data_IF_753599700023
#
_entry.id   IF_753599700023
#
_cell.length_a   1.000
_cell.length_b   1.000
_cell.length_c   1.000
_cell.angle_alpha   90.00
_cell.angle_beta   90.00
_cell.angle_gamma   90.00
#
_symmetry.space_group_name_H-M   'P 1'
#
loop_
_entity.id
_entity.type
_entity.pdbx_description
1 polymer ?
#
# COMPACT_ATOMS: atom_id res chain seq x y z
N UNK A 1 -44.80 7.85 -15.85
CA UNK A 1 -44.73 7.26 -15.70
C UNK A 1 -43.11 6.72 -14.96
N UNK A 2 -42.53 7.13 -14.60
CA UNK A 2 -40.69 6.89 -15.48
C UNK A 2 -40.41 6.15 -13.43
N UNK A 3 -39.97 5.07 -13.75
CA UNK A 3 -38.88 4.20 -12.80
C UNK A 3 -38.14 4.85 -11.97
N UNK A 4 -38.01 5.59 -10.89
CA UNK A 4 -37.30 5.94 -9.68
C UNK A 4 -35.98 4.90 -9.84
N UNK A 5 -34.91 5.31 -10.26
CA UNK A 5 -33.68 3.87 -10.50
C UNK A 5 -33.35 4.00 -8.94
N UNK A 6 -33.26 2.77 -8.51
CA UNK A 6 -32.67 2.22 -7.49
C UNK A 6 -30.97 2.08 -7.03
N UNK A 7 -31.45 3.32 -5.98
CA UNK A 7 -30.49 3.83 -4.85
C UNK A 7 -30.34 3.69 -4.05
N UNK A 8 -31.92 3.42 -3.11
CA UNK A 8 -31.67 3.05 -1.71
C UNK A 8 -31.38 1.87 -1.40
N UNK A 9 -31.14 0.79 -1.94
CA UNK A 9 -31.39 -0.83 -1.86
C UNK A 9 -29.93 -1.26 -1.07
N UNK A 10 -28.63 -0.58 -1.88
CA UNK A 10 -27.14 -0.40 -1.44
C UNK A 10 -27.27 0.00 0.25
N UNK A 11 -27.79 1.21 0.51
CA UNK A 11 -27.84 1.80 1.95
C UNK A 11 -27.81 1.02 3.20
N UNK A 12 -29.24 0.27 2.99
CA UNK A 12 -30.26 -0.50 3.43
C UNK A 12 -29.49 -1.78 3.65
N UNK A 13 -28.80 -2.65 2.67
CA UNK A 13 -28.38 -3.89 2.56
C UNK A 13 -27.15 -3.51 3.42
N UNK A 14 -26.40 -2.32 3.33
CA UNK A 14 -25.01 -2.24 4.31
C UNK A 14 -25.25 -2.25 5.33
N UNK A 15 -26.10 -1.29 6.23
CA UNK A 15 -26.42 -0.93 7.40
C UNK A 15 -26.90 -2.10 7.91
N UNK A 16 -27.48 -3.01 7.35
CA UNK A 16 -28.53 -4.43 7.64
C UNK A 16 -27.00 -5.37 8.29
N UNK A 17 -25.54 -5.01 7.21
CA UNK A 17 -24.77 -6.03 7.69
C UNK A 17 -23.98 -5.33 8.60
N UNK A 18 -23.91 -3.84 8.78
CA UNK A 18 -23.22 -3.40 10.29
C UNK A 18 -23.77 -3.53 11.17
N UNK A 19 -25.13 -3.85 11.13
CA UNK A 19 -26.57 -3.96 12.45
C UNK A 19 -26.08 -5.72 12.95
N UNK A 20 -25.74 -6.89 12.05
CA UNK A 20 -25.65 -7.97 11.82
C UNK A 20 -24.20 -8.02 12.67
N UNK A 21 -23.07 -7.59 12.68
CA UNK A 21 -21.66 -7.14 12.98
C UNK A 21 -21.64 -6.78 14.49
N UNK A 22 -22.64 -6.22 14.83
CA UNK A 22 -23.57 -5.14 15.68
C UNK A 22 -22.38 -3.68 15.56
N UNK A 23 -21.77 -3.46 14.41
CA UNK A 23 -21.28 -2.23 14.30
C UNK A 23 -22.24 -0.68 13.78
N UNK A 24 -22.29 0.34 14.69
CA UNK A 24 -23.14 1.18 14.97
C UNK A 24 -22.50 2.62 13.99
N UNK A 25 -23.10 2.78 12.71
CA UNK A 25 -22.93 3.53 11.86
C UNK A 25 -23.24 5.25 12.33
N UNK A 26 -21.43 5.98 12.07
CA UNK A 26 -22.08 7.20 13.03
C UNK A 26 -21.90 8.32 11.68
N UNK A 27 -22.35 8.76 11.34
CA UNK A 27 -22.30 9.73 10.38
C UNK A 27 -21.87 10.87 10.61
N UNK A 28 -21.06 11.92 9.87
CA UNK A 28 -20.60 13.42 10.27
C UNK A 28 -21.77 14.18 9.81
N UNK A 29 -21.91 14.94 10.66
CA UNK A 29 -22.71 16.33 10.15
C UNK A 29 -22.37 16.50 8.65
N UNK A 30 -23.38 17.21 7.68
CA UNK A 30 -23.58 17.87 6.35
C UNK A 30 -22.58 18.60 6.76
N UNK A 31 -21.66 19.55 6.06
CA UNK A 31 -20.61 20.74 6.25
C UNK A 31 -20.09 20.57 7.55
N UNK A 32 -19.70 19.78 7.89
CA UNK A 32 -18.58 19.67 8.86
C UNK A 32 -17.23 19.01 9.30
N UNK A 33 -16.67 19.38 7.57
CA UNK A 33 -15.30 18.53 7.36
C UNK A 33 -14.23 18.58 8.53
N UNK A 34 -13.84 19.10 10.09
CA UNK A 34 -13.65 19.15 10.68
C UNK A 34 -13.65 17.92 11.06
N UNK A 35 -14.63 17.34 11.32
CA UNK A 35 -15.29 15.65 12.00
C UNK A 35 -14.40 14.65 11.36
N UNK A 36 -14.18 14.95 9.98
CA UNK A 36 -13.15 13.98 9.56
C UNK A 36 -11.56 14.26 8.78
N UNK A 37 -11.34 15.42 10.08
CA UNK A 37 -9.61 16.06 9.71
C UNK A 37 -8.70 15.06 10.04
N UNK A 38 -8.60 14.18 10.54
CA UNK A 38 -7.60 13.32 10.67
C UNK A 38 -7.36 12.47 9.76
N UNK A 39 -8.70 11.61 9.03
CA UNK A 39 -8.48 11.08 7.96
C UNK A 39 -8.09 11.74 6.83
N UNK A 40 -8.83 12.75 6.56
CA UNK A 40 -8.47 13.92 5.75
C UNK A 40 -6.73 13.84 5.35
N UNK A 41 -6.18 14.31 6.66
CA UNK A 41 -4.91 14.28 7.05
C UNK A 41 -3.91 13.38 6.58
N UNK A 42 -4.35 12.09 6.86
CA UNK A 42 -4.06 11.01 6.42
C UNK A 42 -3.80 10.84 5.44
N UNK A 43 -4.91 10.46 4.34
CA UNK A 43 -5.42 10.59 3.05
C UNK A 43 -4.25 11.57 2.33
N UNK A 44 -4.17 12.82 2.69
CA UNK A 44 -2.72 13.62 1.94
C UNK A 44 -1.59 13.45 2.54
N UNK A 45 -1.70 12.49 3.58
CA UNK A 45 0.05 11.86 3.66
C UNK A 45 0.24 10.87 2.58
N UNK A 46 -1.13 9.83 2.58
CA UNK A 46 -0.74 9.07 1.44
C UNK A 46 -0.44 9.22 0.51
N UNK A 47 -0.96 10.42 -0.52
CA UNK A 47 -0.98 10.41 -1.22
C UNK A 47 0.09 11.36 -2.04
N UNK A 48 0.65 11.76 -0.84
CA UNK A 48 1.93 13.11 -1.19
C UNK A 48 2.91 11.68 -1.30
N UNK A 49 3.21 10.99 -0.39
CA UNK A 49 4.25 9.88 -0.51
C UNK A 49 4.09 8.94 -1.13
N UNK A 50 2.95 8.45 -1.76
CA UNK A 50 3.06 7.48 -2.99
C UNK A 50 3.57 8.15 -4.19
N UNK A 51 2.56 9.66 -4.04
CA UNK A 51 2.75 10.35 -5.37
C UNK A 51 5.02 10.47 -5.69
N UNK A 52 5.58 10.62 -4.56
CA UNK A 52 6.73 11.02 -4.29
C UNK A 52 7.81 9.54 -4.52
N UNK A 53 7.33 8.14 -4.28
CA UNK A 53 7.92 7.03 -4.40
C UNK A 53 7.56 6.51 -5.91
N UNK A 54 6.19 7.11 -6.44
CA UNK A 54 6.15 6.32 -7.49
C UNK A 54 6.89 7.35 -8.56
N UNK A 55 7.09 8.44 -8.17
CA UNK A 55 8.17 9.47 -9.16
C UNK A 55 9.70 8.88 -9.26
N UNK A 56 9.88 8.45 -8.00
CA UNK A 56 11.19 7.82 -7.59
C UNK A 56 11.69 6.67 -8.33
N UNK A 57 10.48 6.24 -8.42
CA UNK A 57 10.81 4.60 -8.76
C UNK A 57 10.55 4.53 -10.69
N UNK A 58 10.23 5.88 -11.39
CA UNK A 58 9.77 6.37 -12.88
C UNK A 58 8.39 5.49 -13.29
N UNK A 59 8.09 5.16 -12.24
CA UNK A 59 6.42 4.07 -12.27
C UNK A 59 5.41 4.90 -13.36
N UNK A 60 4.83 4.90 -14.42
CA UNK A 60 3.90 5.06 -14.76
C UNK A 60 2.05 5.22 -13.46
N UNK A 61 1.35 6.16 -13.43
CA UNK A 61 0.36 6.06 -13.46
C UNK A 61 -0.57 4.48 -13.20
N UNK A 62 -0.41 3.95 -13.62
CA UNK A 62 -1.06 2.53 -13.66
C UNK A 62 -0.74 2.05 -12.53
N UNK A 63 0.55 1.76 -12.10
CA UNK A 63 1.07 1.71 -10.47
C UNK A 63 0.23 1.97 -9.44
N UNK A 64 -0.28 3.11 -9.23
CA UNK A 64 -0.55 4.29 -8.01
C UNK A 64 -1.03 3.14 -6.93
N UNK A 65 -2.22 1.87 -7.31
CA UNK A 65 -2.82 0.87 -6.42
C UNK A 65 -1.38 0.25 -5.62
N UNK A 66 -0.55 0.01 -6.16
CA UNK A 66 0.53 -0.97 -5.69
C UNK A 66 1.65 0.47 -5.03
N UNK A 67 1.88 1.20 -5.49
CA UNK A 67 2.56 2.53 -4.55
C UNK A 67 1.83 2.57 -3.26
N UNK A 68 0.74 3.20 -3.49
CA UNK A 68 -0.64 3.61 -2.09
C UNK A 68 -0.43 2.66 -1.23
N UNK A 69 -0.71 0.75 -1.51
CA UNK A 69 -0.36 -0.08 -1.07
C UNK A 69 0.53 -0.21 -0.27
N UNK A 70 1.75 -0.34 -0.73
CA UNK A 70 3.28 -0.33 -0.32
C UNK A 70 3.37 0.94 0.51
N UNK A 71 2.85 2.49 0.26
CA UNK A 71 3.25 3.17 1.28
C UNK A 71 2.36 3.22 2.62
N UNK A 72 1.08 2.86 2.34
CA UNK A 72 0.81 2.29 3.33
C UNK A 72 1.42 1.77 4.35
N UNK A 73 1.79 0.38 3.94
CA UNK A 73 2.54 -0.68 4.68
C UNK A 73 4.03 0.06 5.26
N UNK A 74 4.54 0.74 4.55
CA UNK A 74 5.91 1.88 4.98
C UNK A 74 5.35 2.67 6.40
N UNK A 75 4.25 3.05 6.05
CA UNK A 75 3.90 4.15 7.28
C UNK A 75 3.34 3.66 8.41
N UNK A 76 2.61 2.56 8.44
CA UNK A 76 2.71 1.31 9.53
C UNK A 76 3.69 0.43 10.21
N UNK A 77 4.46 0.08 9.82
CA UNK A 77 5.95 -0.44 9.72
C UNK A 77 6.70 1.58 10.14
N UNK A 78 6.22 2.77 10.18
CA UNK A 78 7.12 3.74 10.88
C UNK A 78 7.02 3.92 12.19
N UNK A 79 8.05 4.43 12.86
CA UNK A 79 7.51 5.44 14.25
C UNK A 79 6.59 6.47 14.18
N UNK A 80 5.81 6.06 14.90
CA UNK A 80 4.72 7.48 14.82
C UNK A 80 4.56 8.22 16.23
N UNK A 81 4.46 9.22 16.04
CA UNK A 81 4.46 10.17 17.23
C UNK A 81 3.50 10.23 18.48
N UNK A 82 1.91 10.30 17.63
CA UNK A 82 1.11 10.15 18.40
C UNK A 82 0.98 9.05 19.43
N UNK A 83 1.64 7.87 18.89
CA UNK A 83 2.01 6.75 19.65
C UNK A 83 2.96 6.92 20.92
N UNK A 84 3.65 7.77 20.78
CA UNK A 84 5.43 8.09 21.31
C UNK A 84 6.31 7.07 20.61
N UNK A 85 6.38 7.50 19.63
CA UNK A 85 7.07 7.05 18.56
C UNK A 85 7.42 5.44 18.57
N UNK A 86 6.41 4.59 18.45
CA UNK A 86 6.05 3.24 18.69
C UNK A 86 5.98 3.28 17.24
N UNK A 87 5.48 1.84 16.45
CA UNK A 87 5.53 1.50 15.71
C UNK A 87 4.05 0.72 15.31
N UNK A 88 3.23 1.74 14.61
CA UNK A 88 1.80 1.17 14.79
C UNK A 88 1.39 -0.17 14.63
N UNK A 89 2.21 -1.11 13.46
CA UNK A 89 1.76 -2.43 13.11
C UNK A 89 1.90 -3.48 14.83
N UNK A 90 3.22 -3.17 15.28
CA UNK A 90 3.94 -3.55 16.62
C UNK A 90 2.35 -3.96 17.68
N UNK A 91 2.15 -1.85 17.89
CA UNK A 91 0.88 -1.98 18.79
C UNK A 91 -0.44 -2.55 18.45
N UNK A 92 -0.60 -2.68 16.70
CA UNK A 92 -1.79 -3.13 16.66
C UNK A 92 -1.80 -4.52 16.21
N UNK A 93 -0.95 -5.75 16.21
CA UNK A 93 -0.62 -6.94 16.28
C UNK A 93 -0.19 -7.56 17.77
N UNK A 94 0.12 -6.66 18.96
CA UNK A 94 0.54 -6.84 19.75
C UNK A 94 2.05 -8.07 19.95
N UNK A 95 2.81 -7.65 18.59
CA UNK A 95 4.07 -8.14 17.67
C UNK A 95 4.85 -7.39 17.62
N UNK A 96 6.60 -7.48 17.57
CA UNK A 96 7.08 -7.20 17.52
C UNK A 96 7.73 -7.34 15.74
N UNK A 97 8.02 -6.54 14.90
CA UNK A 97 8.00 -7.12 13.25
C UNK A 97 9.26 -6.68 13.45
N UNK A 98 9.69 -7.84 12.48
CA UNK A 98 10.93 -7.25 11.54
C UNK A 98 10.93 -6.24 10.45
N UNK A 99 12.11 -5.33 10.01
CA UNK A 99 11.72 -4.31 9.22
C UNK A 99 13.70 -5.20 7.85
N UNK A 100 13.90 -6.25 8.08
CA UNK A 100 15.16 -6.60 7.58
C UNK A 100 14.79 -7.02 6.64
N UNK A 101 13.19 -7.28 6.16
CA UNK A 101 12.75 -6.87 4.38
C UNK A 101 12.37 -6.31 4.01
N UNK A 102 12.59 -4.93 4.61
CA UNK A 102 12.07 -3.69 3.80
C UNK A 102 13.70 -3.20 2.80
N UNK A 103 13.01 -3.30 1.75
CA UNK A 103 13.93 -2.88 0.18
C UNK A 103 13.39 -1.56 0.03
N UNK A 104 14.47 -0.87 -0.91
CA UNK A 104 14.29 0.35 -1.73
C UNK A 104 13.19 0.13 -2.60
N UNK A 105 11.68 0.85 -2.95
CA UNK A 105 10.93 0.77 -3.63
C UNK A 105 11.17 1.46 -5.01
N UNK A 106 10.89 1.09 -6.07
CA UNK A 106 11.73 1.43 -7.57
C UNK A 106 12.93 0.54 -7.89
N UNK A 107 13.41 -0.08 -6.90
CA UNK A 107 14.89 -0.13 -7.10
C UNK A 107 14.60 -1.28 -8.39
N UNK A 108 16.05 -1.24 -9.35
CA UNK A 108 15.94 -1.68 -10.75
C UNK A 108 17.33 -2.70 -10.07
N UNK A 109 17.46 -4.24 -10.58
CA UNK A 109 18.44 -4.49 -10.73
C UNK A 109 19.34 -4.30 -11.84
N UNK A 110 20.86 -4.18 -11.57
CA UNK A 110 21.60 -3.87 -12.86
C UNK A 110 21.93 -4.95 -13.90
N UNK A 111 22.34 -4.44 -15.25
CA UNK A 111 22.90 -5.03 -15.53
C UNK A 111 24.21 -5.95 -15.25
N UNK A 112 23.58 -7.52 -15.25
CA UNK A 112 24.78 -8.78 -14.92
C UNK A 112 25.66 -9.28 -15.75
N UNK A 113 26.61 -9.18 -16.42
CA UNK A 113 27.58 -9.92 -16.57
C UNK A 113 27.27 -11.14 -17.64
N UNK A 114 27.67 -11.49 -18.62
CA UNK A 114 27.39 -12.50 -19.92
C UNK A 114 27.34 -14.05 -18.80
N UNK A 115 28.14 -14.24 -18.17
CA UNK A 115 27.91 -14.99 -17.74
C UNK A 115 27.24 -15.87 -15.75
N UNK A 116 26.55 -14.71 -15.47
CA UNK A 116 25.64 -14.29 -14.28
C UNK A 116 24.32 -15.59 -14.55
N UNK A 117 23.91 -15.48 -13.37
CA UNK A 117 22.54 -16.70 -13.58
C UNK A 117 21.75 -15.97 -14.04
N UNK A 118 20.36 -16.30 -14.54
CA UNK A 118 19.73 -15.41 -15.69
C UNK A 118 18.82 -14.63 -14.53
N UNK A 119 19.36 -13.74 -13.59
CA UNK A 119 18.53 -12.48 -13.43
C UNK A 119 17.56 -12.06 -14.48
N UNK A 120 15.89 -11.75 -14.04
CA UNK A 120 15.22 -10.95 -14.69
C UNK A 120 15.50 -9.16 -14.45
N UNK A 121 15.86 -8.11 -14.95
CA UNK A 121 15.36 -7.09 -14.70
C UNK A 121 14.18 -6.81 -14.09
N UNK A 122 13.58 -6.54 -13.37
CA UNK A 122 12.32 -6.19 -12.75
C UNK A 122 12.37 -5.01 -11.53
N UNK A 123 11.26 -4.37 -11.74
CA UNK A 123 11.15 -3.18 -10.49
C UNK A 123 10.33 -3.65 -9.43
N UNK A 124 11.45 -3.31 -8.36
CA UNK A 124 10.14 -3.36 -6.70
C UNK A 124 8.95 -2.58 -6.64
N UNK A 125 7.84 -3.54 -6.97
CA UNK A 125 6.42 -2.64 -6.55
C UNK A 125 5.99 -2.77 -5.45
N UNK A 126 6.37 -3.59 -4.62
CA UNK A 126 5.53 -3.23 -3.44
C UNK A 126 6.05 -5.12 -2.80
N UNK A 127 5.29 -5.30 -1.51
CA UNK A 127 5.17 -6.12 -0.62
C UNK A 127 4.34 -7.64 -1.17
N UNK A 128 3.94 -8.41 -0.80
CA UNK A 128 2.86 -9.99 -0.58
C UNK A 128 2.41 -9.30 0.75
N UNK A 129 1.22 -9.92 0.53
CA UNK A 129 -0.22 -9.54 1.82
C UNK A 129 0.14 -11.33 2.38
N UNK A 130 0.54 -12.26 2.02
CA UNK A 130 0.50 -13.74 2.52
C UNK A 130 1.56 -14.13 3.15
N UNK A 131 2.52 -14.11 2.26
CA UNK A 131 3.72 -14.85 2.00
C UNK A 131 4.32 -13.84 1.85
N UNK A 132 5.77 -13.62 2.85
CA UNK A 132 7.09 -12.54 3.15
C UNK A 132 7.85 -12.84 1.40
N UNK A 133 7.20 -12.26 0.28
CA UNK A 133 7.75 -12.11 -0.61
C UNK A 133 6.97 -11.03 -1.47
N UNK A 134 8.11 -10.59 -2.47
CA UNK A 134 8.43 -9.12 -2.95
C UNK A 134 6.92 -9.41 -4.48
N UNK A 135 6.47 -7.91 -4.46
CA UNK A 135 6.35 -7.69 -5.60
C UNK A 135 7.03 -7.44 -6.85
N UNK A 136 7.20 -7.86 -7.95
CA UNK A 136 7.54 -7.12 -8.91
C UNK A 136 7.64 -6.75 -10.31
N UNK A 137 7.89 -5.58 -11.16
CA UNK A 137 7.38 -5.00 -12.56
C UNK A 137 8.32 -6.09 -13.10
N UNK A 138 8.04 -6.43 -14.35
CA UNK A 138 8.68 -6.89 -14.92
C UNK A 138 8.42 -6.06 -16.42
N UNK A 139 9.57 -5.27 -17.38
CA UNK A 139 8.77 -4.30 -17.98
C UNK A 139 9.13 -5.18 -19.30
N UNK A 140 9.66 -5.87 -19.93
CA UNK A 140 9.80 -7.00 -20.91
C UNK A 140 8.53 -7.55 -21.21
N UNK A 141 8.07 -7.96 -20.10
CA UNK A 141 6.93 -9.57 -20.11
C UNK A 141 5.47 -8.68 -19.83
N UNK A 142 6.00 -7.51 -19.43
CA UNK A 142 4.49 -6.28 -18.65
C UNK A 142 3.73 -7.37 -17.55
N UNK A 143 4.30 -8.04 -16.84
CA UNK A 143 3.88 -8.92 -15.88
C UNK A 143 4.58 -8.96 -14.64
N UNK A 144 4.17 -8.70 -13.66
CA UNK A 144 3.24 -8.91 -12.02
C UNK A 144 4.29 -10.61 -11.78
N UNK A 145 5.47 -9.98 -10.95
CA UNK A 145 6.26 -11.37 -10.81
C UNK A 145 6.36 -11.34 -9.04
N UNK A 146 5.77 -12.05 -8.59
CA UNK A 146 6.07 -12.66 -7.00
C UNK A 146 7.31 -13.50 -6.86
N UNK A 147 7.89 -13.26 -5.80
CA UNK A 147 9.17 -13.94 -5.68
C UNK A 147 9.79 -13.62 -4.07
N UNK A 148 10.56 -14.59 -3.20
CA UNK A 148 10.41 -14.94 -2.04
C UNK A 148 11.86 -14.48 -2.16
N UNK A 149 12.57 -15.83 -3.10
CA UNK A 149 14.20 -15.60 -3.80
C UNK A 149 14.64 -14.59 -4.26
N UNK A 150 15.49 -13.59 -3.59
CA UNK A 150 15.85 -12.67 -4.11
C UNK A 150 16.86 -11.95 -4.02
N UNK A 151 17.83 -11.84 -4.68
CA UNK A 151 19.27 -10.89 -4.75
C UNK A 151 18.71 -9.45 -5.17
N UNK A 152 19.65 -8.60 -3.50
CA UNK A 152 19.07 -6.94 -4.14
C UNK A 152 20.42 -6.52 -4.17
N UNK A 153 20.65 -6.15 -5.02
CA UNK A 153 22.49 -5.74 -5.03
C UNK A 153 22.65 -3.68 -4.77
N UNK A 154 22.07 -3.28 -3.82
CA UNK A 154 21.56 -2.01 -3.36
C UNK A 154 22.74 -1.28 -2.74
N UNK A 155 24.11 -1.78 -3.18
CA UNK A 155 25.19 -1.11 -2.51
C UNK A 155 25.40 -0.29 -4.12
N UNK A 156 25.21 -1.01 -5.20
CA UNK A 156 25.51 0.25 -6.61
C UNK A 156 25.06 0.91 -7.34
N UNK A 157 24.06 2.14 -5.72
CA UNK A 157 23.33 3.39 -6.17
C UNK A 157 24.42 4.12 -5.96
#
# INVERSE_FOLDING_TARGET
MGKGVSVTNHVNEFNSLLSENGIRMLKTIPETPQQNGVAERMNRTLNERAKSMRIHAGLPKTFWADVVSTTTYLINLGPSILIGFKIPEEEWQSKDVSLSHLKVFGFRDADREKLDPQARKCIVIGYGENDMGYRFWNDQNRKIIRSKDVTFNENAM
#
